data_IF_031729576369
#
_entry.id   IF_031729576369
#
_cell.length_a   1.000
_cell.length_b   1.000
_cell.length_c   1.000
_cell.angle_alpha   90.00
_cell.angle_beta   90.00
_cell.angle_gamma   90.00
#
_symmetry.space_group_name_H-M   'P 1'
#
loop_
_entity.id
_entity.type
_entity.pdbx_description
1 polymer ?
#
# COMPACT_ATOMS: atom_id res chain seq x y z
N UNK A 1 -66.43 -29.67 12.39
CA UNK A 1 -65.21 -29.19 12.07
C UNK A 1 -65.70 -28.84 10.86
N UNK A 2 -65.49 -27.56 10.60
CA UNK A 2 -66.49 -26.84 9.47
C UNK A 2 -65.36 -26.55 8.31
N UNK A 3 -65.80 -27.05 7.14
CA UNK A 3 -64.70 -26.71 5.55
C UNK A 3 -63.89 -25.55 5.55
N UNK A 4 -64.32 -24.56 6.38
CA UNK A 4 -63.60 -23.09 6.86
C UNK A 4 -62.12 -23.33 6.80
N UNK A 5 -62.01 -24.10 7.70
CA UNK A 5 -60.68 -24.38 8.52
C UNK A 5 -59.25 -24.68 7.41
N UNK A 6 -59.69 -25.61 6.54
CA UNK A 6 -59.05 -26.29 6.16
C UNK A 6 -58.26 -25.53 4.74
N UNK A 7 -59.07 -24.32 4.17
CA UNK A 7 -59.07 -23.09 3.30
C UNK A 7 -57.45 -22.73 3.49
N UNK A 8 -57.13 -22.21 4.84
CA UNK A 8 -55.62 -21.74 5.41
C UNK A 8 -54.96 -22.16 5.52
N UNK A 9 -54.75 -23.56 5.77
CA UNK A 9 -53.16 -24.49 5.67
C UNK A 9 -53.09 -24.91 4.30
N UNK A 10 -54.04 -24.71 3.46
CA UNK A 10 -53.28 -24.80 2.05
C UNK A 10 -52.53 -23.94 1.99
N UNK A 11 -53.32 -22.34 1.76
CA UNK A 11 -53.00 -21.00 1.66
C UNK A 11 -51.81 -20.91 2.20
N UNK A 12 -51.46 -21.01 2.75
CA UNK A 12 -49.71 -20.95 3.56
C UNK A 12 -48.56 -21.05 3.28
N UNK A 13 -48.88 -23.21 3.08
CA UNK A 13 -47.97 -23.84 2.32
C UNK A 13 -47.26 -23.57 1.18
N UNK A 14 -48.49 -22.51 0.22
CA UNK A 14 -47.98 -22.25 -0.62
C UNK A 14 -46.90 -21.17 -1.03
N UNK A 15 -47.19 -20.39 -0.25
CA UNK A 15 -46.23 -19.11 -0.07
C UNK A 15 -45.00 -19.65 0.79
N UNK A 16 -44.89 -20.07 1.94
CA UNK A 16 -43.12 -20.79 2.43
C UNK A 16 -42.65 -21.48 0.86
N UNK A 17 -43.38 -22.25 0.33
CA UNK A 17 -42.78 -22.86 -0.65
C UNK A 17 -41.86 -21.66 -1.90
N UNK A 18 -43.42 -20.95 -2.11
CA UNK A 18 -42.96 -19.76 -2.98
C UNK A 18 -41.56 -19.22 -2.51
N UNK A 19 -41.85 -18.47 -1.34
CA UNK A 19 -40.52 -18.05 -0.76
C UNK A 19 -39.49 -18.58 -0.46
N UNK A 20 -39.32 -19.94 0.12
CA UNK A 20 -37.95 -20.96 -0.34
C UNK A 20 -37.32 -20.85 -1.67
N UNK A 21 -38.09 -20.79 -2.64
CA UNK A 21 -37.50 -21.12 -4.05
C UNK A 21 -37.01 -19.50 -4.52
N UNK A 22 -37.62 -18.96 -4.24
CA UNK A 22 -36.95 -16.79 -4.70
C UNK A 22 -35.64 -16.94 -3.60
N UNK A 23 -35.56 -17.23 -2.13
CA UNK A 23 -34.21 -17.15 -1.21
C UNK A 23 -33.17 -18.23 -2.21
N UNK A 24 -33.54 -19.15 -2.49
CA UNK A 24 -32.51 -20.10 -3.42
C UNK A 24 -32.47 -19.68 -5.10
N UNK A 25 -33.22 -19.11 -5.23
CA UNK A 25 -32.57 -18.14 -6.58
C UNK A 25 -31.89 -17.21 -6.47
N UNK A 26 -32.24 -16.12 -5.58
CA UNK A 26 -31.28 -15.21 -5.16
C UNK A 26 -29.98 -15.35 -4.37
N UNK A 27 -29.86 -16.87 -3.90
CA UNK A 27 -28.64 -17.36 -3.33
C UNK A 27 -27.88 -17.58 -4.41
N UNK A 28 -28.73 -18.70 -5.00
CA UNK A 28 -27.94 -18.61 -6.68
C UNK A 28 -27.78 -17.25 -7.68
N UNK A 29 -28.16 -16.65 -7.38
CA UNK A 29 -28.01 -15.34 -8.64
C UNK A 29 -26.85 -14.32 -7.44
N UNK A 30 -26.20 -14.75 -6.16
CA UNK A 30 -25.55 -14.20 -5.38
C UNK A 30 -23.83 -14.64 -5.99
N UNK A 31 -23.64 -13.98 -7.37
CA UNK A 31 -22.41 -14.15 -7.83
C UNK A 31 -21.65 -13.35 -6.13
N UNK A 32 -20.89 -13.81 -5.48
CA UNK A 32 -19.56 -12.95 -4.64
C UNK A 32 -18.97 -11.77 -5.95
N UNK A 33 -18.75 -10.61 -5.50
CA UNK A 33 -17.98 -9.44 -6.21
C UNK A 33 -16.67 -10.72 -5.98
N UNK A 34 -16.27 -10.93 -7.23
CA UNK A 34 -15.19 -11.84 -7.25
C UNK A 34 -13.71 -10.73 -6.56
N UNK A 35 -13.47 -10.92 -5.46
CA UNK A 35 -12.40 -10.68 -4.83
C UNK A 35 -11.30 -10.59 -5.62
N UNK A 36 -11.12 -9.36 -6.15
CA UNK A 36 -10.27 -9.41 -7.34
C UNK A 36 -9.23 -10.01 -6.67
N UNK A 37 -8.70 -10.83 -6.58
CA UNK A 37 -7.34 -12.14 -6.67
C UNK A 37 -6.79 -11.37 -8.00
N UNK A 38 -6.38 -9.73 -7.87
CA UNK A 38 -5.05 -9.54 -8.26
C UNK A 38 -3.87 -10.03 -8.23
N UNK A 39 -3.88 -10.83 -8.59
CA UNK A 39 -2.41 -11.79 -8.66
C UNK A 39 -1.62 -10.98 -9.57
N UNK A 40 -0.62 -9.83 -8.74
CA UNK A 40 -0.04 -9.11 -9.58
C UNK A 40 1.27 -9.99 -10.00
N UNK A 41 1.39 -9.75 -11.56
CA UNK A 41 2.18 -10.50 -11.84
C UNK A 41 3.66 -9.75 -11.12
N UNK A 42 4.71 -11.16 -10.84
CA UNK A 42 5.96 -10.18 -10.16
C UNK A 42 6.35 -9.34 -11.08
N UNK A 43 6.12 -9.25 -12.65
CA UNK A 43 6.95 -8.34 -13.26
C UNK A 43 6.05 -7.22 -13.49
N UNK A 44 4.99 -6.92 -12.96
CA UNK A 44 4.41 -6.03 -12.56
C UNK A 44 4.62 -4.93 -11.39
N UNK A 45 5.07 -6.09 -10.38
CA UNK A 45 4.81 -5.26 -9.02
C UNK A 45 6.43 -6.18 -8.53
N UNK A 46 7.90 -5.42 -9.07
CA UNK A 46 8.84 -6.05 -8.11
C UNK A 46 9.14 -6.39 -6.97
N UNK A 47 8.49 -5.60 -6.05
CA UNK A 47 8.36 -5.11 -4.71
C UNK A 47 7.32 -5.86 -3.82
N UNK A 48 6.53 -6.86 -4.53
CA UNK A 48 5.64 -7.14 -3.60
C UNK A 48 6.00 -8.09 -2.32
N UNK A 49 7.23 -8.27 -2.57
CA UNK A 49 7.92 -9.18 -1.07
C UNK A 49 7.91 -8.29 0.40
N UNK A 50 7.81 -6.76 0.11
CA UNK A 50 7.68 -6.19 1.35
C UNK A 50 6.19 -7.35 2.09
N UNK A 51 5.21 -7.50 1.11
CA UNK A 51 4.40 -8.28 2.24
C UNK A 51 4.39 -9.25 2.70
N UNK A 52 5.90 -9.69 2.62
CA UNK A 52 6.13 -11.04 2.85
C UNK A 52 6.33 -11.23 4.55
N UNK A 53 5.61 -11.71 5.67
CA UNK A 53 6.02 -11.11 7.29
C UNK A 53 6.94 -12.00 7.50
N UNK A 54 7.86 -13.13 7.27
CA UNK A 54 8.87 -13.78 7.25
C UNK A 54 10.25 -13.18 6.92
N UNK A 55 10.37 -11.77 6.26
CA UNK A 55 11.14 -10.49 5.90
C UNK A 55 11.06 -9.80 6.92
N UNK A 56 9.95 -9.08 7.82
CA UNK A 56 9.75 -8.45 8.36
C UNK A 56 11.35 -7.95 9.32
N UNK A 57 11.98 -8.96 9.93
CA UNK A 57 13.04 -8.74 10.60
C UNK A 57 14.07 -8.11 10.07
N UNK A 58 14.35 -8.22 8.62
CA UNK A 58 15.40 -7.42 7.85
C UNK A 58 15.12 -5.84 8.29
N UNK A 59 13.88 -5.21 8.06
CA UNK A 59 13.44 -3.81 8.51
C UNK A 59 13.84 -3.74 9.46
N UNK A 60 13.05 -4.42 10.39
CA UNK A 60 11.88 -3.72 11.63
C UNK A 60 12.64 -3.86 12.82
N UNK A 61 12.60 -3.39 14.13
CA UNK A 61 13.41 -3.97 15.03
C UNK A 61 12.26 -4.92 15.83
N UNK A 62 12.72 -6.04 16.75
CA UNK A 62 11.73 -6.68 17.44
C UNK A 62 12.51 -6.36 19.20
N UNK A 63 11.48 -6.15 19.99
CA UNK A 63 11.83 -5.95 21.28
C UNK A 63 11.11 -6.89 22.38
N UNK A 64 11.39 -7.95 23.10
CA UNK A 64 11.04 -8.66 23.44
C UNK A 64 10.01 -10.01 22.67
N UNK A 65 10.69 -9.75 21.45
CA UNK A 65 10.18 -11.11 20.28
C UNK A 65 8.95 -9.97 19.79
N UNK A 66 8.13 -8.66 20.16
CA UNK A 66 7.18 -7.81 19.80
C UNK A 66 8.24 -7.53 18.57
N UNK A 67 7.35 -7.45 17.28
CA UNK A 67 7.67 -6.53 16.47
C UNK A 67 7.34 -5.12 16.32
N UNK A 68 7.99 -4.08 16.25
CA UNK A 68 8.30 -2.63 16.44
C UNK A 68 7.71 -1.97 14.92
N UNK A 69 6.45 -2.06 14.25
CA UNK A 69 6.52 -1.65 13.02
C UNK A 69 6.79 -0.63 12.34
N UNK A 70 6.93 0.51 13.36
CA UNK A 70 6.99 1.87 13.24
C UNK A 70 8.97 2.28 13.71
N UNK A 71 9.52 1.28 14.47
CA UNK A 71 10.98 1.28 14.38
C UNK A 71 12.28 -0.01 13.15
N UNK A 72 12.83 1.29 12.79
CA UNK A 72 14.40 0.21 12.05
C UNK A 72 15.32 -0.14 11.83
N UNK A 73 15.98 -1.11 12.00
CA UNK A 73 17.23 -1.36 11.75
C UNK A 73 18.13 -0.86 11.47
N UNK A 74 19.20 -0.52 12.18
CA UNK A 74 20.39 0.57 11.57
C UNK A 74 20.68 0.63 10.21
N UNK A 75 20.70 -1.28 9.50
CA UNK A 75 20.96 -1.64 8.59
C UNK A 75 19.95 -1.79 6.89
N UNK A 76 19.20 -1.30 7.70
CA UNK A 76 17.40 -1.55 7.24
C UNK A 76 17.87 -1.72 5.52
N UNK A 77 18.39 -0.67 4.73
CA UNK A 77 18.82 -0.20 3.92
C UNK A 77 19.50 -0.98 3.36
N UNK A 78 20.25 -2.16 3.77
CA UNK A 78 20.63 -3.01 2.81
C UNK A 78 19.90 -3.89 2.14
N UNK A 79 18.70 -4.11 2.53
CA UNK A 79 17.44 -5.06 2.19
C UNK A 79 17.34 -4.30 0.24
N UNK A 80 17.14 -2.89 0.72
CA UNK A 80 17.09 -2.21 -0.68
C UNK A 80 17.82 -2.18 -1.69
N UNK A 81 19.39 -2.23 -0.92
CA UNK A 81 20.66 -2.04 -1.53
C UNK A 81 21.01 -3.63 -2.67
N UNK A 82 20.38 -4.98 -2.18
CA UNK A 82 20.46 -6.20 -2.60
C UNK A 82 19.83 -5.95 -4.45
N UNK A 83 18.83 -5.22 -4.96
CA UNK A 83 18.38 -4.96 -5.97
C UNK A 83 19.21 -3.17 -6.45
N UNK A 84 18.68 -2.47 -5.82
CA UNK A 84 19.25 -1.14 -6.16
C UNK A 84 20.76 -0.51 -5.68
N UNK A 85 21.59 -0.15 -6.92
CA UNK A 85 22.84 -0.26 -6.40
C UNK A 85 23.17 1.14 -6.06
N UNK A 86 23.79 1.52 -5.02
CA UNK A 86 24.75 3.06 -4.69
C UNK A 86 24.55 3.65 -5.36
N UNK A 87 25.12 3.38 -6.79
CA UNK A 87 26.02 4.32 -7.99
C UNK A 87 24.59 4.60 -8.61
N UNK A 88 23.73 4.22 -8.29
CA UNK A 88 21.92 4.04 -8.88
C UNK A 88 21.93 5.42 -8.80
N UNK A 89 21.98 5.41 -7.18
CA UNK A 89 21.38 6.80 -6.38
C UNK A 89 21.61 8.65 -7.01
N UNK A 90 22.42 8.24 -7.08
CA UNK A 90 23.54 9.95 -7.23
C UNK A 90 23.48 10.45 -6.16
N UNK A 91 23.52 11.75 -6.07
CA UNK A 91 24.28 12.64 -4.94
C UNK A 91 22.65 13.35 -3.94
N UNK A 92 21.68 12.85 -4.14
CA UNK A 92 20.19 13.64 -3.94
C UNK A 92 20.21 12.25 -3.01
N UNK A 93 20.45 11.21 -2.74
CA UNK A 93 19.93 10.11 -1.89
C UNK A 93 20.54 10.02 -0.37
N UNK A 94 20.47 11.11 -0.15
CA UNK A 94 21.32 10.92 1.79
C UNK A 94 21.22 9.57 2.24
N UNK A 95 21.81 8.83 3.02
CA UNK A 95 21.89 7.73 3.80
C UNK A 95 22.72 8.08 4.95
N UNK A 96 22.47 6.89 6.31
CA UNK A 96 23.20 7.01 7.05
C UNK A 96 23.59 8.50 7.83
N UNK A 97 22.76 9.64 7.70
CA UNK A 97 23.41 10.88 8.00
C UNK A 97 21.98 11.03 9.29
N UNK A 98 22.32 11.70 10.38
CA UNK A 98 21.84 12.05 11.13
C UNK A 98 21.07 13.49 11.14
N UNK A 99 20.13 13.98 10.62
CA UNK A 99 19.47 15.24 10.28
C UNK A 99 19.80 16.02 11.69
N UNK A 100 19.22 15.91 12.33
CA UNK A 100 19.28 16.65 14.20
C UNK A 100 20.80 17.15 14.61
N UNK A 101 21.57 16.43 13.76
CA UNK A 101 23.19 16.58 13.98
C UNK A 101 23.65 17.98 13.48
N UNK A 102 24.59 18.99 14.36
CA UNK A 102 25.31 19.54 14.13
C UNK A 102 26.69 19.53 12.49
N UNK A 103 26.20 19.87 11.65
CA UNK A 103 25.94 21.07 10.96
C UNK A 103 24.82 21.14 10.68
N UNK A 104 23.60 20.43 10.23
CA UNK A 104 22.31 20.48 9.64
C UNK A 104 21.38 20.96 10.50
N UNK A 105 21.26 20.19 11.68
CA UNK A 105 20.03 20.81 12.60
C UNK A 105 18.54 20.42 12.23
N UNK A 106 18.27 19.68 11.37
CA UNK A 106 17.13 19.54 10.55
C UNK A 106 16.13 19.28 11.85
N UNK A 107 14.83 19.48 11.98
CA UNK A 107 13.97 18.91 12.37
C UNK A 107 13.25 18.00 11.18
N UNK A 108 13.24 16.45 11.47
CA UNK A 108 12.73 15.68 10.80
C UNK A 108 11.39 15.63 11.45
N UNK A 109 9.94 15.72 10.47
CA UNK A 109 8.57 15.17 10.89
C UNK A 109 8.40 13.45 11.37
N UNK A 110 8.03 13.32 12.30
CA UNK A 110 7.74 12.45 12.48
C UNK A 110 7.22 10.64 12.21
N UNK A 111 6.37 11.35 10.60
CA UNK A 111 6.36 10.39 9.54
C UNK A 111 7.47 9.91 8.79
N UNK A 112 8.24 10.62 8.43
CA UNK A 112 10.01 10.73 7.97
C UNK A 112 10.58 10.06 8.78
N UNK A 113 10.61 8.46 9.33
CA UNK A 113 11.16 7.70 10.37
C UNK A 113 12.55 7.81 10.02
N UNK A 114 13.43 7.47 11.00
CA UNK A 114 14.75 7.42 10.57
C UNK A 114 14.78 5.83 11.27
N UNK A 115 16.32 5.41 11.16
CA UNK A 115 16.43 4.12 12.19
C UNK A 115 16.46 4.15 13.42
N UNK A 116 17.01 3.26 14.00
CA UNK A 116 16.83 3.52 15.47
C UNK A 116 18.30 3.53 16.53
N UNK A 117 19.32 4.22 15.58
CA UNK A 117 20.29 5.39 15.68
C UNK A 117 19.99 6.96 15.09
N UNK A 118 18.74 7.19 14.58
CA UNK A 118 18.57 8.60 14.23
C UNK A 118 19.23 9.00 12.61
N UNK A 119 19.27 8.05 12.04
CA UNK A 119 19.67 8.31 10.65
C UNK A 119 18.63 8.09 10.07
N UNK A 120 19.05 8.86 8.87
CA UNK A 120 18.37 8.75 7.39
C UNK A 120 18.59 7.34 6.78
N UNK A 121 17.83 6.74 5.81
CA UNK A 121 17.79 5.18 5.20
C UNK A 121 16.40 5.15 4.22
N UNK A 122 16.87 4.76 3.62
CA UNK A 122 15.63 4.56 2.12
C UNK A 122 14.50 4.97 2.57
N UNK A 123 13.43 3.73 3.82
CA UNK A 123 12.29 4.25 4.07
C UNK A 123 12.22 5.66 4.82
N UNK A 124 13.14 6.01 5.31
CA UNK A 124 12.97 8.05 5.49
C UNK A 124 11.61 8.22 4.53
N UNK A 125 12.36 8.13 3.00
CA UNK A 125 11.63 9.16 2.35
C UNK A 125 11.05 8.27 1.75
N UNK A 126 10.91 6.75 1.45
CA UNK A 126 9.96 5.95 1.07
C UNK A 126 9.41 4.73 2.34
N UNK A 127 8.15 4.34 1.65
CA UNK A 127 7.13 4.09 2.24
C UNK A 127 6.77 2.51 1.75
N UNK A 128 8.20 1.34 1.69
CA UNK A 128 7.79 -0.15 1.44
C UNK A 128 6.16 -0.43 0.92
N UNK A 129 5.45 -0.58 2.13
CA UNK A 129 4.16 -1.04 2.56
C UNK A 129 3.16 -0.09 1.60
N UNK A 130 3.60 1.05 0.73
CA UNK A 130 2.59 1.65 0.20
C UNK A 130 2.07 0.66 -0.71
N UNK A 131 1.27 1.48 -1.77
CA UNK A 131 0.62 0.81 -2.91
C UNK A 131 2.03 0.95 -4.35
N UNK A 132 2.15 0.30 -5.12
CA UNK A 132 2.75 0.59 -6.03
C UNK A 132 2.78 1.15 -7.59
N UNK A 133 0.80 1.63 -7.57
CA UNK A 133 0.57 2.31 -8.31
C UNK A 133 -0.37 3.36 -7.99
N UNK A 134 -0.82 4.53 -8.55
CA UNK A 134 -1.61 5.41 -8.34
C UNK A 134 -2.39 6.10 -9.33
N UNK A 135 -3.51 6.78 -9.25
CA UNK A 135 -4.19 7.61 -10.38
C UNK A 135 -3.67 8.89 -10.52
N UNK A 136 -2.61 9.00 -9.95
CA UNK A 136 -2.23 10.65 -9.59
C UNK A 136 -0.55 10.52 -10.01
N UNK A 137 0.10 11.10 -10.70
CA UNK A 137 1.62 10.84 -10.93
C UNK A 137 2.22 11.60 -9.72
N UNK A 138 3.45 11.20 -9.33
CA UNK A 138 4.58 11.55 -8.77
C UNK A 138 5.05 12.96 -9.10
N UNK A 139 5.02 13.29 -10.58
CA UNK A 139 5.83 14.36 -10.62
C UNK A 139 5.43 14.64 -12.33
N UNK A 140 5.08 15.98 -12.82
CA UNK A 140 4.90 16.61 -14.18
C UNK A 140 5.06 15.34 -15.36
N UNK A 141 6.12 15.39 -15.34
CA UNK A 141 6.64 14.60 -16.42
C UNK A 141 6.88 13.17 -16.19
N UNK A 142 5.82 12.21 -15.66
CA UNK A 142 5.59 11.22 -15.32
C UNK A 142 5.35 10.28 -16.28
N UNK A 143 5.48 9.23 -16.98
CA UNK A 143 4.70 8.30 -18.14
C UNK A 143 3.63 7.21 -17.53
N UNK A 144 3.00 7.25 -17.95
CA UNK A 144 1.75 6.23 -17.82
C UNK A 144 2.84 4.64 -17.34
N UNK A 145 2.62 4.43 -16.30
CA UNK A 145 3.15 2.78 -16.12
C UNK A 145 1.94 1.68 -16.95
N UNK A 146 0.83 1.46 -17.30
CA UNK A 146 0.51 1.00 -18.33
C UNK A 146 0.30 1.61 -19.64
N UNK A 147 0.88 1.63 -20.22
CA UNK A 147 0.94 2.03 -21.61
C UNK A 147 -0.14 0.93 -22.97
N UNK A 148 -0.64 1.23 -23.32
CA UNK A 148 -1.36 0.42 -24.41
C UNK A 148 -2.55 -0.55 -23.51
N UNK A 149 -3.18 -0.04 -22.04
CA UNK A 149 -4.13 -0.52 -21.99
C UNK A 149 -5.18 -0.60 -22.45
N UNK A 150 -6.16 -1.55 -22.45
CA UNK A 150 -7.82 -1.39 -23.42
C UNK A 150 -7.97 -0.26 -23.09
N UNK A 151 -9.27 0.42 -24.38
CA UNK A 151 -9.62 1.81 -24.33
C UNK A 151 -10.65 1.34 -23.19
N UNK A 152 -10.46 2.74 -22.54
CA UNK A 152 -11.50 2.86 -21.21
C UNK A 152 -10.70 2.68 -19.78
N UNK A 153 -9.62 1.68 -20.11
CA UNK A 153 -8.76 1.43 -19.03
C UNK A 153 -8.41 2.97 -18.06
N UNK A 154 -8.55 3.12 -17.04
CA UNK A 154 -7.71 4.51 -16.32
C UNK A 154 -6.34 3.97 -16.27
N UNK A 155 -5.10 5.59 -16.37
CA UNK A 155 -3.90 6.05 -16.59
C UNK A 155 -3.64 5.20 -15.19
N UNK A 156 -2.43 4.67 -14.96
CA UNK A 156 -2.03 4.46 -13.43
C UNK A 156 -0.59 5.04 -13.69
N UNK A 157 -0.09 5.20 -12.38
CA UNK A 157 1.74 5.74 -12.04
C UNK A 157 1.91 4.77 -11.04
N UNK A 158 3.21 5.02 -11.44
CA UNK A 158 4.47 4.49 -9.75
C UNK A 158 4.40 4.93 -9.23
N UNK A 159 4.07 5.05 -7.89
CA UNK A 159 4.51 5.96 -6.84
C UNK A 159 5.77 5.79 -6.16
N UNK A 160 6.71 5.65 -6.67
CA UNK A 160 8.20 4.97 -6.27
C UNK A 160 7.90 5.23 -4.72
N UNK A 161 6.91 4.43 -4.39
CA UNK A 161 6.87 4.73 -2.57
C UNK A 161 7.16 5.61 -1.91
N UNK A 162 6.99 6.72 -2.43
CA UNK A 162 7.53 8.35 -1.64
C UNK A 162 6.56 8.58 -1.16
N UNK A 163 6.98 8.58 0.14
CA UNK A 163 5.95 9.30 1.37
C UNK A 163 5.77 10.75 0.79
N UNK A 164 5.99 11.89 0.04
CA UNK A 164 5.34 12.31 -0.59
C UNK A 164 5.69 12.96 -1.91
N UNK A 165 4.79 12.95 -2.68
CA UNK A 165 4.99 13.95 -4.26
C UNK A 165 3.47 14.63 -4.00
N UNK A 166 3.96 15.55 -5.27
CA UNK A 166 2.67 15.69 -6.16
C UNK A 166 3.08 15.96 -8.15
N UNK A 167 1.91 15.81 -8.79
CA UNK A 167 2.32 16.45 -10.05
C UNK A 167 2.76 17.36 -10.41
N UNK A 168 2.62 18.63 -9.57
CA UNK A 168 3.51 19.67 -10.06
C UNK A 168 5.07 20.07 -9.32
N UNK A 169 4.90 19.50 -8.44
CA UNK A 169 6.64 19.97 -7.34
C UNK A 169 7.17 19.23 -7.41
N UNK A 170 6.86 17.41 -8.05
CA UNK A 170 7.62 16.64 -8.10
C UNK A 170 7.90 15.59 -6.66
N UNK A 171 9.00 15.43 -6.37
CA UNK A 171 9.36 15.52 -4.91
C UNK A 171 10.12 16.17 -4.52
N UNK A 172 10.41 17.84 -4.20
CA UNK A 172 10.70 18.84 -3.42
C UNK A 172 9.97 18.50 -2.34
N UNK A 173 9.08 18.38 -2.23
CA UNK A 173 7.89 18.04 -0.95
C UNK A 173 8.39 17.52 0.12
N UNK A 174 9.44 16.50 -0.16
CA UNK A 174 9.96 15.70 0.47
C UNK A 174 10.91 16.21 0.97
N UNK A 175 12.22 16.70 0.65
CA UNK A 175 12.86 17.85 1.08
C UNK A 175 12.51 18.81 1.77
N UNK A 176 11.74 19.91 1.51
CA UNK A 176 11.02 20.88 2.08
C UNK A 176 10.45 20.48 3.49
N UNK A 177 10.08 19.40 3.98
CA UNK A 177 9.71 18.82 5.45
C UNK A 177 10.86 18.84 6.13
N UNK A 178 12.25 18.42 6.43
CA UNK A 178 13.42 18.89 6.75
C UNK A 178 13.65 20.45 6.74
N UNK A 179 13.95 20.79 5.42
CA UNK A 179 14.63 21.79 4.94
C UNK A 179 13.83 22.82 4.74
N UNK A 180 12.18 23.20 4.82
CA UNK A 180 11.67 24.35 5.05
C UNK A 180 11.83 24.74 6.59
N UNK A 181 11.58 26.54 6.04
CA UNK A 181 11.40 27.10 7.70
C UNK A 181 10.09 26.75 8.04
N UNK A 182 10.26 25.96 9.10
CA UNK A 182 9.22 25.74 9.87
C UNK A 182 9.39 26.62 11.40
#
# INVERSE_FOLDING_TARGET
MTGWEVGWEMAGRKTEKLLLALLLLLLLLYVPPALGEEWEDPALNPHAHFQNSGTCRRCHVYEKSVLKPDRFLPDADVFCLECHSVEGLGITHPLSIRPGDKPYSMTVPKDLRLDSQGRMLCLTCHNAHGPFFSPTRAFAAQEVANPGAPAGTKPVYRTYFARRSDPVRGFVLLCEECHGKR
#
